data_IF_052339224805
#
_entry.id   IF_052339224805
#
_cell.length_a   1.000
_cell.length_b   1.000
_cell.length_c   1.000
_cell.angle_alpha   90.00
_cell.angle_beta   90.00
_cell.angle_gamma   90.00
#
_symmetry.space_group_name_H-M   'P 1'
#
loop_
_entity.id
_entity.type
_entity.pdbx_description
1 polymer ?
#
# COMPACT_ATOMS: atom_id res chain seq x y z
N UNK A 1 24.22 32.61 41.25
CA UNK A 1 24.75 31.21 39.67
C UNK A 1 23.87 30.18 40.50
N UNK A 2 23.75 29.44 40.71
CA UNK A 2 23.10 27.92 41.53
C UNK A 2 21.66 28.04 41.05
N UNK A 3 21.25 28.84 41.96
CA UNK A 3 19.73 29.84 42.05
C UNK A 3 19.00 30.17 40.48
N UNK A 4 19.79 30.50 39.49
CA UNK A 4 19.72 30.99 38.04
C UNK A 4 19.29 29.61 37.14
N UNK A 5 20.80 28.51 37.32
CA UNK A 5 20.27 27.47 36.78
C UNK A 5 18.80 26.46 37.43
N UNK A 6 18.54 26.65 38.52
CA UNK A 6 17.53 26.41 38.69
C UNK A 6 16.36 26.59 38.11
N UNK A 7 16.23 28.06 38.10
CA UNK A 7 15.17 28.88 37.01
C UNK A 7 15.02 28.90 36.03
N UNK A 8 16.21 28.53 35.06
CA UNK A 8 16.39 28.12 33.73
C UNK A 8 15.85 26.90 33.33
N UNK A 9 15.94 25.68 34.22
CA UNK A 9 15.61 24.88 34.39
C UNK A 9 13.75 23.97 34.17
N UNK A 10 13.56 25.28 35.69
CA UNK A 10 11.90 24.94 35.53
C UNK A 10 11.48 25.41 34.23
N UNK A 11 12.05 26.95 33.49
CA UNK A 11 11.64 27.35 32.24
C UNK A 11 11.54 27.02 31.55
N UNK A 12 12.56 25.70 30.51
CA UNK A 12 12.91 25.12 29.94
C UNK A 12 11.53 23.89 29.80
N UNK A 13 11.34 23.39 31.22
CA UNK A 13 10.11 22.14 30.73
C UNK A 13 9.16 22.71 31.36
N UNK A 14 8.24 23.80 31.67
CA UNK A 14 7.54 24.58 31.38
C UNK A 14 6.59 24.82 29.53
N UNK A 15 7.52 24.84 28.88
CA UNK A 15 7.43 25.34 27.62
C UNK A 15 7.89 23.88 26.93
N UNK A 16 8.25 22.88 26.82
CA UNK A 16 8.50 21.60 27.06
C UNK A 16 6.93 20.90 26.75
N UNK A 17 6.13 21.15 27.80
CA UNK A 17 4.65 20.70 28.06
C UNK A 17 3.48 21.99 27.01
N UNK A 18 3.94 22.45 26.88
CA UNK A 18 3.52 23.19 25.66
C UNK A 18 3.31 22.81 24.48
N UNK A 19 3.95 22.00 24.10
CA UNK A 19 4.18 21.56 22.46
C UNK A 19 3.70 20.14 22.33
N UNK A 20 3.20 19.44 23.71
CA UNK A 20 2.44 18.25 23.15
C UNK A 20 1.53 18.86 21.99
N UNK A 21 1.72 18.49 20.80
CA UNK A 21 1.06 18.58 19.48
C UNK A 21 -0.06 17.57 19.63
N UNK A 22 -1.21 17.69 19.70
CA UNK A 22 -2.44 17.22 19.83
C UNK A 22 -2.09 16.21 18.63
N UNK A 23 -2.11 15.31 18.03
CA UNK A 23 -2.03 13.99 17.52
C UNK A 23 -3.77 13.95 17.22
N UNK A 24 -4.49 14.32 16.09
CA UNK A 24 -5.79 14.27 16.22
C UNK A 24 -5.63 13.96 14.13
N UNK A 25 -6.13 12.66 14.57
CA UNK A 25 -6.51 11.82 13.16
C UNK A 25 -7.56 10.89 12.51
N UNK A 26 -8.40 11.44 11.39
CA UNK A 26 -9.46 10.27 11.32
C UNK A 26 -8.62 9.39 9.74
N UNK A 27 -8.68 8.26 9.98
CA UNK A 27 -8.53 7.56 8.78
C UNK A 27 -9.87 6.85 8.29
N UNK A 28 -10.54 7.37 7.30
CA UNK A 28 -11.72 6.93 6.61
C UNK A 28 -11.53 5.94 5.60
N UNK A 29 -12.32 4.82 6.04
CA UNK A 29 -12.34 3.63 4.90
C UNK A 29 -13.57 3.51 4.61
N UNK A 30 -13.43 3.45 3.17
CA UNK A 30 -14.70 2.37 2.41
C UNK A 30 -14.04 1.18 1.49
N UNK A 31 -15.33 0.27 1.81
CA UNK A 31 -14.69 -1.25 1.01
C UNK A 31 -16.05 -0.74 -0.33
N UNK A 32 -15.07 -0.96 -1.55
CA UNK A 32 -15.50 -0.49 -3.09
C UNK A 32 -15.89 -1.47 -4.09
N UNK A 33 -14.98 -2.74 -3.45
CA UNK A 33 -14.99 -3.97 -4.22
C UNK A 33 -15.05 -5.07 -3.26
N UNK A 34 -16.14 -5.94 -3.34
CA UNK A 34 -16.82 -7.55 -2.63
C UNK A 34 -16.26 -8.57 -3.54
N UNK A 35 -15.96 -9.97 -3.33
CA UNK A 35 -15.63 -11.15 -4.22
C UNK A 35 -16.98 -11.28 -3.78
N UNK A 36 -17.69 -12.73 -4.56
CA UNK A 36 -19.44 -12.99 -4.68
C UNK A 36 -18.46 -13.77 -3.14
N UNK A 37 -19.79 -14.00 -2.25
CA UNK A 37 -19.64 -14.47 -1.32
C UNK A 37 -18.95 -13.86 -0.04
N UNK A 38 -18.71 -13.16 -0.34
CA UNK A 38 -17.55 -11.97 0.72
C UNK A 38 -18.42 -11.93 1.87
N UNK A 39 -17.07 -12.05 2.92
CA UNK A 39 -17.28 -11.16 4.45
C UNK A 39 -18.64 -10.06 4.39
N UNK A 40 -19.14 -9.50 5.49
CA UNK A 40 -20.20 -8.77 5.15
C UNK A 40 -19.29 -7.26 5.44
N UNK A 41 -18.24 -7.32 6.34
CA UNK A 41 -17.83 -6.12 7.36
C UNK A 41 -16.23 -5.60 6.55
N UNK A 42 -15.92 -4.39 6.13
CA UNK A 42 -15.02 -3.89 5.99
C UNK A 42 -13.79 -4.29 6.90
N UNK A 43 -14.30 -4.47 8.27
CA UNK A 43 -12.82 -5.10 9.07
C UNK A 43 -12.57 -6.11 9.04
N UNK A 44 -13.34 -7.22 8.24
CA UNK A 44 -12.59 -8.35 7.75
C UNK A 44 -11.32 -8.42 6.80
N UNK A 45 -12.05 -7.09 5.76
CA UNK A 45 -10.82 -6.50 4.55
C UNK A 45 -9.39 -6.05 5.13
N UNK A 46 -9.61 -5.43 5.93
CA UNK A 46 -8.92 -4.77 6.90
C UNK A 46 -7.69 -5.23 7.21
N UNK A 47 -8.01 -6.26 8.62
CA UNK A 47 -7.37 -6.78 9.60
C UNK A 47 -7.26 -8.03 9.43
N UNK A 48 -7.70 -9.14 8.05
CA UNK A 48 -7.28 -10.47 8.32
C UNK A 48 -6.80 -10.70 6.80
N UNK A 49 -7.68 -10.30 5.95
CA UNK A 49 -6.86 -9.54 4.39
C UNK A 49 -5.89 -8.77 4.02
N UNK A 50 -5.88 -8.12 4.78
CA UNK A 50 -5.27 -6.88 4.73
C UNK A 50 -5.35 -6.08 3.15
N UNK A 51 -6.34 -6.10 2.21
CA UNK A 51 -6.85 -5.45 1.24
C UNK A 51 -6.96 -3.90 1.02
N UNK A 52 -5.93 -3.34 0.59
CA UNK A 52 -6.17 -1.82 0.04
C UNK A 52 -6.09 -1.26 -1.06
N UNK A 53 -6.33 -0.44 -1.73
CA UNK A 53 -6.68 -0.29 -3.25
C UNK A 53 -7.64 -0.52 -3.99
N UNK A 54 -7.60 -1.85 -4.65
CA UNK A 54 -9.05 -2.90 -5.29
C UNK A 54 -9.88 -2.79 -4.40
N UNK A 55 -9.74 -3.08 -3.04
CA UNK A 55 -11.02 -3.21 -2.06
C UNK A 55 -11.39 -2.12 -0.92
N UNK A 56 -10.37 -1.63 -0.55
CA UNK A 56 -10.60 -0.76 0.25
C UNK A 56 -9.97 0.60 0.34
N UNK A 57 -10.77 2.06 -0.02
CA UNK A 57 -10.54 3.04 -0.68
C UNK A 57 -10.11 3.46 1.08
N UNK A 58 -9.30 5.36 1.15
CA UNK A 58 -9.17 5.54 2.55
C UNK A 58 -8.61 6.35 1.97
N UNK A 59 -8.72 7.62 3.04
CA UNK A 59 -8.47 9.30 3.08
C UNK A 59 -7.83 9.11 4.68
N UNK A 60 -7.34 10.30 4.80
CA UNK A 60 -7.03 10.71 6.08
C UNK A 60 -7.46 12.23 6.15
N UNK A 61 -8.36 12.99 7.53
CA UNK A 61 -8.52 14.04 7.87
C UNK A 61 -7.89 14.31 9.17
N UNK A 62 -7.76 15.47 9.43
CA UNK A 62 -6.87 15.84 10.48
C UNK A 62 -7.50 17.06 11.50
N UNK A 63 -9.06 17.00 11.04
CA UNK A 63 -9.56 17.27 11.55
C UNK A 63 -10.50 17.37 12.52
N UNK A 64 -9.86 17.92 13.99
CA UNK A 64 -10.30 17.51 15.48
C UNK A 64 -12.04 17.34 15.72
N UNK A 65 -12.58 18.62 15.32
CA UNK A 65 -14.20 18.36 15.23
C UNK A 65 -14.88 17.00 14.77
N UNK A 66 -14.10 16.70 13.23
CA UNK A 66 -14.60 15.32 12.81
C UNK A 66 -14.53 14.41 13.82
N UNK A 67 -13.41 14.26 14.10
CA UNK A 67 -13.22 13.41 15.05
C UNK A 67 -13.78 12.94 16.52
N UNK A 68 -13.83 14.47 17.38
CA UNK A 68 -15.00 14.43 18.28
C UNK A 68 -15.79 14.05 18.37
N UNK A 69 -16.55 14.92 16.74
CA UNK A 69 -18.15 14.24 16.35
C UNK A 69 -18.50 13.20 16.09
N UNK A 70 -17.13 11.90 15.75
CA UNK A 70 -17.05 10.64 15.43
C UNK A 70 -17.46 9.77 16.81
N UNK A 71 -16.23 10.01 17.80
CA UNK A 71 -16.23 9.23 18.96
C UNK A 71 -18.19 10.07 20.14
N UNK A 72 -18.62 11.21 19.63
CA UNK A 72 -19.25 11.76 20.22
C UNK A 72 -20.60 10.85 19.54
N UNK A 73 -21.28 10.58 18.48
CA UNK A 73 -21.98 9.87 17.52
C UNK A 73 -21.58 8.91 18.04
N UNK A 74 -20.74 7.53 18.38
CA UNK A 74 -20.66 6.62 19.05
C UNK A 74 -20.96 6.30 20.45
N UNK A 75 -21.14 7.19 20.94
CA UNK A 75 -21.72 7.12 22.28
C UNK A 75 -23.07 7.49 22.19
N UNK A 76 -23.95 8.68 21.09
CA UNK A 76 -24.96 8.72 21.32
C UNK A 76 -25.93 7.72 20.92
N UNK A 77 -25.49 6.96 19.37
CA UNK A 77 -25.56 6.08 19.41
C UNK A 77 -26.44 4.92 19.87
N UNK A 78 -25.72 4.39 21.30
CA UNK A 78 -26.36 3.48 21.99
C UNK A 78 -27.56 3.45 22.51
N UNK A 79 -27.91 4.80 22.30
CA UNK A 79 -29.29 5.09 23.04
C UNK A 79 -30.46 5.24 21.44
N UNK A 80 -29.96 4.86 20.75
CA UNK A 80 -30.72 4.97 19.27
C UNK A 80 -31.96 3.82 18.97
N UNK A 81 -32.56 3.31 18.08
CA UNK A 81 -33.22 2.33 17.73
C UNK A 81 -32.25 1.04 17.53
N UNK A 82 -32.24 0.12 17.91
CA UNK A 82 -31.42 -1.07 18.15
C UNK A 82 -31.73 -2.33 17.24
N UNK A 83 -31.01 -3.07 16.14
CA UNK A 83 -31.71 -4.19 15.74
C UNK A 83 -30.78 -5.08 15.51
N UNK A 84 -30.52 -6.52 14.92
CA UNK A 84 -29.82 -7.40 14.53
C UNK A 84 -29.31 -7.02 13.46
N UNK A 85 -27.87 -6.74 13.46
CA UNK A 85 -27.14 -6.94 12.64
C UNK A 85 -26.29 -8.14 11.95
N UNK A 86 -26.00 -9.22 11.88
CA UNK A 86 -25.67 -10.50 11.92
C UNK A 86 -24.83 -10.47 10.89
N UNK A 87 -23.76 -9.45 11.00
CA UNK A 87 -22.16 -9.53 10.27
C UNK A 87 -21.04 -9.43 11.13
N UNK A 88 -20.77 -10.49 10.60
CA UNK A 88 -19.40 -11.15 11.76
C UNK A 88 -18.16 -11.64 10.53
N UNK A 89 -16.75 -12.02 11.01
CA UNK A 89 -15.84 -12.66 10.29
C UNK A 89 -16.15 -13.50 8.97
N UNK A 90 -17.33 -13.94 9.50
CA UNK A 90 -17.71 -15.25 8.27
C UNK A 90 -19.17 -15.48 8.09
N UNK A 91 -19.45 -14.20 7.90
CA UNK A 91 -21.19 -13.83 7.49
C UNK A 91 -20.90 -13.39 6.58
N UNK A 92 -21.21 -14.78 5.50
CA UNK A 92 -21.90 -14.12 3.92
C UNK A 92 -22.84 -13.90 3.66
N UNK A 93 -23.08 -13.00 2.80
CA UNK A 93 -24.50 -12.83 1.87
C UNK A 93 -25.79 -11.78 3.20
N UNK A 94 -24.69 -11.10 4.21
CA UNK A 94 -25.64 -10.38 4.98
C UNK A 94 -25.60 -9.04 4.42
N UNK A 95 -26.00 -7.86 5.79
CA UNK A 95 -26.05 -6.36 5.98
C UNK A 95 -24.58 -5.88 6.00
N UNK A 96 -24.72 -5.42 5.04
CA UNK A 96 -23.25 -5.19 4.87
C UNK A 96 -22.64 -3.64 5.92
N UNK A 97 -21.42 -3.61 6.15
CA UNK A 97 -20.46 -2.81 6.86
C UNK A 97 -19.35 -2.38 6.04
N UNK A 98 -20.20 -1.42 5.08
CA UNK A 98 -18.71 -1.35 4.11
C UNK A 98 -17.61 0.14 5.01
N UNK A 99 -18.19 0.37 6.05
CA UNK A 99 -17.64 2.12 6.16
C UNK A 99 -17.24 1.67 7.64
N UNK A 100 -15.53 2.21 7.66
CA UNK A 100 -14.52 2.42 8.89
C UNK A 100 -13.99 3.69 9.36
N UNK A 101 -14.52 4.10 10.27
CA UNK A 101 -13.43 5.46 10.77
C UNK A 101 -12.37 5.24 11.88
N UNK A 102 -11.21 5.04 11.63
CA UNK A 102 -10.00 4.88 12.74
C UNK A 102 -10.00 6.24 13.04
N UNK A 103 -9.94 6.14 14.34
CA UNK A 103 -10.10 7.71 15.35
C UNK A 103 -9.14 7.65 16.10
N UNK A 104 -7.50 8.83 15.86
CA UNK A 104 -6.29 8.61 17.09
C UNK A 104 -6.63 10.21 17.12
N UNK A 105 -7.05 10.57 18.67
CA UNK A 105 -6.93 11.28 19.29
C UNK A 105 -5.48 11.02 20.64
N UNK A 106 -4.11 11.52 20.44
CA UNK A 106 -3.27 11.53 21.17
C UNK A 106 -3.01 10.04 21.05
N UNK A 107 -3.25 9.51 22.22
CA UNK A 107 -2.67 7.85 22.50
C UNK A 107 -3.72 7.04 22.18
N UNK A 108 -5.02 7.55 21.89
CA UNK A 108 -6.35 7.15 22.38
C UNK A 108 -6.14 6.65 20.61
N UNK A 109 -6.99 5.39 20.38
CA UNK A 109 -7.35 4.49 18.88
C UNK A 109 -8.72 3.99 19.21
N UNK A 110 -9.57 4.66 18.51
CA UNK A 110 -11.15 4.28 18.19
C UNK A 110 -11.33 3.37 16.98
N UNK A 111 -12.57 3.03 17.20
CA UNK A 111 -13.43 2.93 15.36
C UNK A 111 -14.66 2.73 15.57
N UNK A 112 -15.04 3.43 14.64
CA UNK A 112 -16.30 3.80 14.16
C UNK A 112 -16.94 2.72 12.89
N UNK A 113 -17.71 2.17 12.81
CA UNK A 113 -18.57 1.34 11.65
C UNK A 113 -19.61 2.23 11.68
N UNK A 114 -19.85 1.81 10.00
CA UNK A 114 -21.58 2.38 9.80
C UNK A 114 -21.65 1.77 8.59
N UNK A 115 -23.22 1.46 7.92
CA UNK A 115 -23.47 0.06 7.24
C UNK A 115 -23.69 1.43 6.29
N UNK A 116 -23.98 1.01 5.08
CA UNK A 116 -24.09 1.37 3.86
C UNK A 116 -25.11 2.53 3.57
N UNK A 117 -24.49 3.83 3.09
CA UNK A 117 -25.47 5.17 3.22
C UNK A 117 -24.45 5.97 4.68
N UNK A 118 -24.10 5.60 5.47
CA UNK A 118 -23.81 5.75 6.72
C UNK A 118 -25.39 6.11 7.35
N UNK A 119 -25.92 5.19 7.51
CA UNK A 119 -27.42 5.04 7.85
C UNK A 119 -28.09 4.75 9.52
N UNK A 120 -26.52 3.63 10.06
CA UNK A 120 -26.54 3.31 11.09
C UNK A 120 -24.60 2.75 11.62
N UNK A 121 -25.01 3.14 13.11
CA UNK A 121 -23.69 2.68 13.69
C UNK A 121 -23.77 1.26 14.16
N UNK A 122 -22.78 0.90 13.84
CA UNK A 122 -22.61 -0.80 13.93
C UNK A 122 -21.19 -0.90 14.45
N UNK A 123 -21.95 -1.89 15.68
CA UNK A 123 -20.65 -2.74 16.63
C UNK A 123 -21.06 -3.78 16.63
N UNK A 124 -19.56 -4.47 16.31
CA UNK A 124 -19.47 -5.68 16.08
C UNK A 124 -19.40 -6.60 17.16
N UNK A 125 -18.72 -6.13 18.77
CA UNK A 125 -18.82 -7.42 19.49
C UNK A 125 -20.59 -7.34 19.90
N UNK A 126 -21.61 -6.76 19.69
CA UNK A 126 -22.28 -6.87 19.74
C UNK A 126 -23.44 -7.80 18.95
N UNK A 127 -22.94 -7.48 17.50
CA UNK A 127 -23.35 -8.06 16.48
C UNK A 127 -24.68 -6.73 16.53
N UNK A 128 -24.75 -6.02 16.77
CA UNK A 128 -26.28 -4.95 16.71
C UNK A 128 -25.75 -3.40 15.41
N UNK A 129 -26.87 -3.14 15.03
CA UNK A 129 -26.69 -1.74 14.58
C UNK A 129 -27.49 -0.87 15.39
N UNK A 130 -27.32 0.28 14.97
CA UNK A 130 -27.91 1.63 16.07
C UNK A 130 -28.36 2.56 14.84
N UNK A 131 -29.73 2.52 14.42
CA UNK A 131 -30.08 3.94 13.09
C UNK A 131 -30.42 4.62 13.68
N UNK A 132 -29.51 5.93 13.09
CA UNK A 132 -29.56 7.19 13.39
C UNK A 132 -30.94 7.64 12.72
N UNK A 133 -31.49 8.88 13.95
CA UNK A 133 -32.59 9.50 13.71
C UNK A 133 -32.06 10.49 11.98
N UNK A 134 -33.43 10.34 11.74
CA UNK A 134 -33.12 11.16 10.20
C UNK A 134 -31.94 10.79 9.41
N UNK A 135 -31.48 10.05 9.62
CA UNK A 135 -30.03 9.78 8.81
C UNK A 135 -28.89 10.26 9.22
N UNK A 136 -28.58 10.81 10.33
CA UNK A 136 -27.49 12.46 10.95
C UNK A 136 -26.38 11.93 10.53
N UNK A 137 -25.82 10.42 10.62
CA UNK A 137 -24.39 10.90 10.59
C UNK A 137 -24.14 11.78 9.70
N UNK A 138 -24.07 11.46 8.49
CA UNK A 138 -23.66 12.48 7.22
C UNK A 138 -23.35 13.63 7.53
N UNK A 139 -24.54 13.83 8.34
CA UNK A 139 -24.20 15.59 8.82
C UNK A 139 -22.90 16.03 9.50
N UNK A 140 -22.29 15.46 10.01
CA UNK A 140 -20.80 16.17 11.02
C UNK A 140 -19.65 15.61 9.76
N UNK A 141 -20.03 15.12 9.12
CA UNK A 141 -18.58 15.03 7.65
C UNK A 141 -18.74 16.43 6.93
N UNK A 142 -17.48 16.36 7.27
CA UNK A 142 -16.57 17.79 6.16
C UNK A 142 -17.31 17.56 5.32
N UNK A 143 -16.63 18.69 4.30
CA UNK A 143 -16.93 19.07 2.56
C UNK A 143 -15.68 17.63 2.01
N UNK A 144 -14.68 17.68 2.49
CA UNK A 144 -13.67 16.47 1.65
C UNK A 144 -13.90 14.93 2.12
N UNK A 145 -14.44 14.70 3.30
CA UNK A 145 -15.18 13.84 3.69
C UNK A 145 -16.58 13.00 3.14
N UNK A 146 -17.26 14.09 2.80
CA UNK A 146 -18.38 14.09 2.08
C UNK A 146 -18.10 13.80 0.49
N UNK A 147 -17.42 14.48 -0.26
CA UNK A 147 -16.83 14.18 -1.52
C UNK A 147 -16.32 12.77 -1.74
N UNK A 148 -15.31 12.35 -0.89
CA UNK A 148 -14.64 11.00 -0.78
C UNK A 148 -15.98 10.17 -0.75
N UNK A 149 -17.06 10.32 -0.16
CA UNK A 149 -18.30 9.09 -0.37
C UNK A 149 -18.89 9.50 -1.61
N UNK A 150 -18.91 10.24 -1.86
CA UNK A 150 -19.64 10.60 -3.50
C UNK A 150 -19.20 10.04 -4.37
N UNK A 151 -17.69 9.88 -4.24
CA UNK A 151 -16.77 9.12 -5.74
C UNK A 151 -17.33 7.45 -6.26
N UNK A 152 -17.43 7.38 -7.02
CA UNK A 152 -17.68 6.07 -7.54
C UNK A 152 -16.38 5.48 -7.96
N UNK A 153 -16.17 5.38 -6.90
CA UNK A 153 -14.40 4.36 -6.72
C UNK A 153 -14.41 3.09 -7.60
N UNK A 154 -15.54 2.05 -7.79
CA UNK A 154 -15.63 1.14 -8.65
C UNK A 154 -15.74 1.49 -9.88
N UNK A 155 -16.44 2.30 -10.46
CA UNK A 155 -16.24 2.74 -11.97
C UNK A 155 -14.22 3.26 -11.99
N UNK A 156 -14.07 4.19 -11.21
CA UNK A 156 -12.61 4.58 -11.44
C UNK A 156 -11.47 3.25 -11.11
N UNK A 157 -12.01 2.26 -10.54
CA UNK A 157 -10.65 1.30 -10.56
C UNK A 157 -11.26 0.43 -11.93
N UNK A 158 -12.39 0.38 -12.17
CA UNK A 158 -12.77 -0.55 -13.34
C UNK A 158 -12.00 0.14 -14.51
N UNK A 159 -12.17 1.30 -14.71
CA UNK A 159 -11.52 2.21 -15.81
C UNK A 159 -10.09 2.48 -16.05
N UNK A 160 -9.42 2.41 -14.75
CA UNK A 160 -8.47 2.36 -14.61
C UNK A 160 -7.29 1.65 -15.57
N UNK A 161 -6.59 2.01 -16.15
CA UNK A 161 -4.85 1.26 -17.02
C UNK A 161 -3.59 1.78 -16.50
N UNK A 162 -2.87 1.57 -16.05
CA UNK A 162 -1.97 1.44 -15.51
C UNK A 162 -1.00 2.29 -17.07
N UNK A 163 -0.17 2.79 -16.65
CA UNK A 163 0.89 3.20 -18.10
C UNK A 163 1.86 1.92 -18.66
N UNK A 164 2.41 1.99 -19.46
CA UNK A 164 2.83 1.05 -20.03
C UNK A 164 4.24 1.38 -20.90
N UNK A 165 5.62 0.73 -20.76
CA UNK A 165 7.08 1.53 -21.11
C UNK A 165 7.70 -0.04 -21.78
N UNK A 166 8.65 0.35 -22.40
CA UNK A 166 9.24 -0.70 -23.34
C UNK A 166 10.62 -1.44 -22.33
N UNK A 167 10.35 -2.49 -22.44
CA UNK A 167 11.33 -3.42 -21.34
C UNK A 167 13.01 -2.76 -21.41
N UNK A 168 13.22 -2.43 -22.29
CA UNK A 168 14.35 -1.70 -22.84
C UNK A 168 14.95 -0.57 -22.48
N UNK A 169 14.13 0.02 -21.67
CA UNK A 169 13.69 1.37 -20.93
C UNK A 169 14.47 0.73 -19.29
N UNK A 170 14.53 0.21 -19.25
CA UNK A 170 15.26 -0.51 -17.53
C UNK A 170 16.91 -0.65 -18.32
N UNK A 171 17.40 0.44 -17.18
CA UNK A 171 18.88 0.48 -17.50
C UNK A 171 19.93 0.32 -16.48
N UNK A 172 20.86 -0.63 -16.47
CA UNK A 172 22.02 -0.48 -15.72
C UNK A 172 22.92 -0.16 -16.42
N UNK A 173 23.96 1.00 -15.83
CA UNK A 173 24.61 1.68 -16.21
C UNK A 173 24.43 2.83 -17.85
N UNK A 174 23.05 3.00 -18.01
CA UNK A 174 22.83 3.09 -19.50
C UNK A 174 22.64 2.15 -20.14
N UNK A 175 22.83 0.91 -20.28
CA UNK A 175 22.85 -0.44 -21.11
C UNK A 175 21.43 -1.04 -20.74
N UNK A 176 20.75 -1.33 -21.44
CA UNK A 176 19.58 -2.40 -21.32
C UNK A 176 19.81 -3.39 -20.38
N UNK A 177 19.06 -4.14 -19.14
CA UNK A 177 18.94 -5.31 -18.48
C UNK A 177 18.11 -6.32 -19.21
N UNK A 178 16.83 -6.08 -19.86
CA UNK A 178 15.91 -6.89 -20.89
C UNK A 178 16.84 -7.66 -21.23
N UNK A 179 16.53 -9.09 -21.24
CA UNK A 179 17.04 -10.01 -22.01
C UNK A 179 18.59 -10.32 -21.51
N UNK A 180 19.32 -9.94 -20.88
CA UNK A 180 20.52 -9.85 -20.13
C UNK A 180 20.64 -11.47 -19.48
N UNK A 181 21.88 -11.86 -20.36
CA UNK A 181 22.08 -13.48 -19.95
C UNK A 181 22.98 -13.59 -18.59
N UNK A 182 22.64 -14.67 -17.60
CA UNK A 182 23.63 -14.23 -16.72
C UNK A 182 25.18 -14.54 -17.21
N UNK A 183 25.53 -15.03 -18.40
CA UNK A 183 27.03 -15.03 -18.29
C UNK A 183 27.34 -13.61 -19.14
N UNK A 184 26.59 -12.71 -19.66
CA UNK A 184 26.68 -11.50 -20.06
C UNK A 184 27.00 -10.48 -18.85
N UNK A 185 26.27 -10.43 -17.97
CA UNK A 185 25.81 -9.85 -16.75
C UNK A 185 27.14 -10.22 -15.88
N UNK A 186 28.03 -11.43 -15.87
CA UNK A 186 28.87 -11.72 -15.03
C UNK A 186 30.41 -11.04 -15.71
N UNK A 187 30.13 -10.78 -16.89
CA UNK A 187 31.57 -10.32 -17.70
C UNK A 187 31.53 -8.54 -17.49
N UNK A 188 30.24 -8.21 -17.07
CA UNK A 188 30.16 -6.48 -17.01
C UNK A 188 30.28 -6.07 -15.48
N UNK A 189 30.33 -6.98 -14.46
CA UNK A 189 30.54 -6.89 -13.04
C UNK A 189 31.66 -7.41 -12.51
N UNK A 190 32.52 -6.52 -12.08
CA UNK A 190 34.12 -6.93 -11.66
C UNK A 190 34.01 -7.14 -10.39
N UNK A 191 32.51 -6.97 -9.38
CA UNK A 191 32.88 -7.09 -8.34
C UNK A 191 31.47 -7.98 -7.38
N UNK A 192 30.72 -8.31 -6.91
CA UNK A 192 29.40 -9.27 -6.44
C UNK A 192 29.64 -10.52 -5.74
N UNK A 193 29.14 -10.25 -5.06
CA UNK A 193 28.64 -11.18 -3.70
C UNK A 193 27.90 -11.83 -4.08
N UNK A 194 28.32 -13.36 -4.75
CA UNK A 194 27.50 -14.14 -5.08
C UNK A 194 26.75 -14.71 -4.21
N UNK A 195 25.01 -14.99 -4.13
CA UNK A 195 24.43 -15.78 -3.05
C UNK A 195 23.59 -16.39 -3.62
N UNK A 196 24.32 -17.97 -3.58
CA UNK A 196 22.81 -18.40 -3.41
C UNK A 196 21.69 -18.46 -4.71
N UNK A 197 21.97 -20.33 -5.20
CA UNK A 197 20.87 -21.07 -5.83
C UNK A 197 19.93 -21.86 -5.37
N UNK A 198 18.33 -20.81 -5.27
CA UNK A 198 17.42 -21.35 -4.55
C UNK A 198 16.46 -22.05 -5.40
N UNK A 199 16.15 -23.41 -5.37
CA UNK A 199 15.16 -24.21 -5.68
C UNK A 199 13.89 -24.34 -4.92
N UNK A 200 12.87 -23.29 -5.55
CA UNK A 200 11.71 -23.39 -5.29
C UNK A 200 11.22 -24.47 -5.31
N UNK A 201 10.07 -25.23 -4.24
CA UNK A 201 9.80 -26.28 -4.80
C UNK A 201 8.20 -25.71 -4.43
N UNK A 202 6.98 -25.93 -5.13
CA UNK A 202 5.62 -26.07 -4.66
C UNK A 202 5.22 -26.77 -3.84
N UNK A 203 4.31 -26.80 -3.06
CA UNK A 203 3.81 -27.55 -2.10
C UNK A 203 3.26 -28.94 -2.31
N UNK A 204 3.37 -29.56 -3.39
CA UNK A 204 3.35 -30.63 -3.81
C UNK A 204 4.39 -31.75 -4.00
N UNK A 205 6.00 -30.82 -3.49
CA UNK A 205 7.33 -31.41 -3.55
C UNK A 205 7.95 -31.74 -5.19
N UNK A 206 7.34 -30.57 -5.79
CA UNK A 206 7.75 -30.96 -7.60
C UNK A 206 9.00 -30.01 -7.51
N UNK A 207 10.15 -29.56 -7.26
CA UNK A 207 11.12 -28.70 -8.44
C UNK A 207 9.95 -27.63 -9.28
N UNK A 208 10.05 -26.57 -8.64
CA UNK A 208 9.01 -25.35 -9.65
C UNK A 208 9.93 -24.61 -10.24
N UNK A 209 11.32 -24.23 -9.71
CA UNK A 209 11.99 -23.19 -10.83
C UNK A 209 13.56 -23.37 -9.33
N UNK A 210 14.80 -23.03 -10.56
CA UNK A 210 15.83 -23.05 -10.11
C UNK A 210 16.03 -21.66 -10.19
N UNK A 211 16.61 -20.76 -9.12
CA UNK A 211 16.55 -18.97 -9.30
C UNK A 211 18.04 -19.37 -8.84
N UNK A 212 18.79 -18.44 -9.98
CA UNK A 212 20.66 -17.64 -9.35
C UNK A 212 20.29 -16.35 -8.88
N UNK A 213 20.52 -15.88 -7.43
CA UNK A 213 20.91 -14.24 -7.27
C UNK A 213 22.19 -14.10 -7.23
N UNK A 214 22.02 -12.63 -7.12
CA UNK A 214 23.30 -12.16 -7.35
C UNK A 214 23.10 -10.34 -6.73
N UNK A 215 24.14 -9.94 -6.07
CA UNK A 215 24.21 -8.69 -5.26
C UNK A 215 24.69 -7.61 -5.41
N UNK A 216 24.25 -6.65 -6.40
CA UNK A 216 25.63 -5.42 -6.17
C UNK A 216 25.18 -4.39 -5.73
N UNK A 217 26.03 -4.65 -4.32
CA UNK A 217 25.07 -3.84 -2.92
C UNK A 217 24.23 -4.75 -2.11
N UNK A 218 23.20 -3.99 -2.21
CA UNK A 218 21.78 -4.02 -1.67
C UNK A 218 20.93 -4.95 -3.37
N UNK A 219 21.08 -4.15 -3.96
CA UNK A 219 20.46 -4.64 -5.51
C UNK A 219 20.71 -6.22 -5.76
N UNK A 220 19.44 -6.94 -5.46
CA UNK A 220 19.37 -8.28 -5.98
C UNK A 220 18.82 -8.45 -7.55
N UNK A 221 19.77 -9.33 -8.41
CA UNK A 221 19.45 -9.61 -9.34
C UNK A 221 19.23 -10.92 -9.55
N UNK A 222 17.59 -11.45 -10.15
CA UNK A 222 17.29 -12.73 -10.15
C UNK A 222 17.21 -13.51 -11.24
N UNK A 223 18.16 -14.47 -11.74
CA UNK A 223 18.28 -15.05 -13.43
C UNK A 223 17.02 -16.23 -12.81
N UNK A 224 16.23 -16.50 -13.96
CA UNK A 224 15.67 -17.73 -14.26
C UNK A 224 16.37 -19.09 -14.48
N UNK A 225 16.63 -20.08 -14.24
CA UNK A 225 17.34 -21.16 -14.43
C UNK A 225 16.89 -22.02 -16.11
N UNK A 226 15.90 -21.58 -16.55
CA UNK A 226 15.20 -22.60 -17.89
C UNK A 226 15.85 -21.30 -18.87
N UNK A 227 16.39 -20.22 -18.65
CA UNK A 227 16.01 -18.72 -19.46
C UNK A 227 17.81 -18.70 -19.72
N UNK A 228 17.97 -18.77 -18.55
CA UNK A 228 19.62 -18.06 -17.92
C UNK A 228 19.50 -16.58 -18.03
N UNK A 229 18.18 -15.93 -17.96
CA UNK A 229 18.15 -14.48 -17.95
C UNK A 229 17.49 -14.07 -16.64
N UNK A 230 17.69 -12.45 -16.83
CA UNK A 230 17.37 -12.08 -15.43
C UNK A 230 16.12 -11.69 -15.62
N UNK A 231 15.09 -12.39 -14.21
CA UNK A 231 13.73 -12.78 -14.05
C UNK A 231 12.97 -11.68 -13.52
N UNK A 232 13.83 -10.96 -12.28
CA UNK A 232 13.63 -10.37 -11.56
C UNK A 232 15.00 -9.11 -11.03
N UNK A 233 14.52 -8.05 -10.40
CA UNK A 233 15.41 -7.04 -10.13
C UNK A 233 14.45 -6.51 -8.90
N UNK A 234 15.14 -6.06 -7.82
CA UNK A 234 14.33 -5.86 -6.63
C UNK A 234 15.98 -4.16 -5.77
N UNK A 235 15.63 -3.59 -5.72
CA UNK A 235 16.38 -2.23 -5.49
C UNK A 235 15.47 -1.82 -3.96
N UNK A 236 16.19 -2.01 -3.33
CA UNK A 236 15.88 -1.02 -1.77
C UNK A 236 16.90 0.06 -1.51
N UNK A 237 16.14 1.49 -1.07
CA UNK A 237 16.77 2.49 -0.37
C UNK A 237 17.79 2.63 0.73
N UNK A 238 19.11 2.37 0.70
CA UNK A 238 19.76 1.96 1.16
C UNK A 238 20.75 3.24 1.18
N UNK A 239 21.72 3.80 2.22
CA UNK A 239 22.47 5.10 2.82
C UNK A 239 23.75 5.12 1.79
N UNK A 240 24.21 3.31 1.03
CA UNK A 240 25.43 3.57 0.34
C UNK A 240 25.05 2.85 -0.71
N UNK A 241 24.35 3.49 -1.52
CA UNK A 241 24.55 3.69 -3.23
C UNK A 241 24.93 4.21 -3.71
N UNK A 242 26.66 3.55 -3.94
CA UNK A 242 27.79 4.04 -4.92
C UNK A 242 26.62 4.11 -6.13
N UNK A 243 26.70 5.48 -7.02
CA UNK A 243 26.31 6.09 -8.45
C UNK A 243 26.58 5.43 -9.26
N UNK A 244 27.48 4.42 -9.01
CA UNK A 244 28.34 3.27 -10.37
C UNK A 244 27.16 2.19 -10.80
N UNK A 245 26.09 1.63 -9.67
CA UNK A 245 25.09 0.63 -9.90
C UNK A 245 23.76 1.39 -9.88
N UNK A 246 23.28 2.19 -10.31
CA UNK A 246 22.33 3.03 -9.93
C UNK A 246 21.69 2.24 -11.41
N UNK A 247 20.30 1.47 -11.31
CA UNK A 247 18.93 1.06 -12.30
C UNK A 247 18.47 2.43 -12.21
N UNK A 248 18.45 3.00 -13.71
CA UNK A 248 17.10 3.69 -14.18
C UNK A 248 15.97 3.30 -15.54
N UNK A 249 15.00 3.48 -14.51
CA UNK A 249 13.62 3.29 -15.30
C UNK A 249 13.08 4.37 -16.36
N UNK A 250 13.36 4.36 -17.26
CA UNK A 250 12.72 5.32 -18.08
C UNK A 250 12.87 6.60 -17.25
N UNK A 251 14.21 6.97 -17.38
CA UNK A 251 14.60 8.24 -16.40
C UNK A 251 14.46 8.47 -14.95
N UNK A 252 13.66 7.22 -14.40
CA UNK A 252 13.57 7.54 -12.61
C UNK A 252 14.41 6.35 -12.27
N UNK A 253 14.53 6.92 -11.09
CA UNK A 253 15.15 6.03 -10.07
C UNK A 253 15.25 5.63 -8.23
N UNK A 254 15.38 5.13 -7.91
CA UNK A 254 15.78 4.68 -6.26
C UNK A 254 16.17 5.66 -5.89
N UNK A 255 15.64 6.75 -5.00
CA UNK A 255 15.18 7.56 -4.06
C UNK A 255 14.82 9.34 -4.71
N UNK A 256 14.36 9.39 -5.86
CA UNK A 256 13.60 10.21 -6.50
C UNK A 256 12.53 10.32 -5.93
N UNK A 257 11.96 11.64 -5.61
CA UNK A 257 10.81 11.64 -5.15
C UNK A 257 9.42 11.33 -5.90
N UNK A 258 8.25 10.77 -5.28
CA UNK A 258 7.25 10.42 -5.64
C UNK A 258 6.57 11.32 -7.00
N UNK A 259 6.93 13.08 -6.97
CA UNK A 259 6.39 13.69 -7.65
C UNK A 259 7.20 13.33 -9.75
N UNK A 260 7.83 12.82 -9.51
CA UNK A 260 9.04 11.77 -10.54
C UNK A 260 7.93 10.75 -11.29
N UNK A 261 7.47 10.07 -10.73
CA UNK A 261 6.96 9.22 -10.90
C UNK A 261 5.57 10.04 -11.49
N UNK A 262 4.87 10.68 -10.82
CA UNK A 262 3.55 11.06 -10.68
C UNK A 262 3.45 11.94 -12.10
N UNK A 263 4.71 12.95 -12.33
CA UNK A 263 4.66 13.58 -13.78
C UNK A 263 5.32 12.80 -15.24
N UNK A 264 5.13 11.22 -14.80
CA UNK A 264 5.61 10.82 -15.81
C UNK A 264 4.90 9.38 -16.18
N UNK A 265 3.53 8.70 -15.12
CA UNK A 265 3.07 7.85 -15.34
C UNK A 265 1.39 8.00 -14.45
N UNK A 266 0.68 9.04 -15.45
CA UNK A 266 -0.22 9.89 -15.13
C UNK A 266 -1.37 8.89 -14.56
N UNK A 267 -1.54 7.85 -15.74
CA UNK A 267 -2.81 7.07 -15.33
C UNK A 267 -2.15 6.16 -14.01
N UNK A 268 -1.03 5.27 -13.46
CA UNK A 268 -0.49 4.49 -13.04
C UNK A 268 -0.32 5.03 -11.64
N UNK A 269 -0.29 6.30 -11.31
CA UNK A 269 0.15 7.01 -10.15
C UNK A 269 -1.48 7.75 -9.51
N UNK A 270 -2.91 7.92 -10.75
CA UNK A 270 -4.05 8.27 -10.10
C UNK A 270 -4.61 7.55 -9.39
N UNK A 271 -4.63 6.46 -8.71
CA UNK A 271 -5.22 5.26 -7.18
C UNK A 271 -4.21 5.23 -6.79
N UNK A 272 -4.78 5.67 -5.61
CA UNK A 272 -3.37 5.73 -4.35
C UNK A 272 -3.62 4.46 -3.47
N UNK A 273 -2.83 3.97 -2.40
CA UNK A 273 -3.19 3.19 -1.24
C UNK A 273 -2.80 1.25 -1.78
N UNK A 274 -2.66 1.16 -3.39
CA UNK A 274 -1.97 -0.01 -3.06
C UNK A 274 -1.25 -0.43 -2.57
N UNK A 275 -1.41 -1.58 -1.80
CA UNK A 275 -1.04 -2.58 -0.68
C UNK A 275 -0.96 -1.81 0.34
N UNK A 276 -1.17 -0.53 0.94
CA UNK A 276 -1.01 0.44 1.91
C UNK A 276 -1.76 -0.66 3.31
N UNK A 277 -0.67 -0.30 4.08
CA UNK A 277 -1.23 -0.93 5.42
C UNK A 277 -2.16 0.54 5.99
N UNK A 278 -3.16 0.10 6.37
CA UNK A 278 -3.73 1.50 7.06
C UNK A 278 -3.74 2.37 8.04
N UNK A 279 -2.47 1.73 8.55
CA UNK A 279 -1.38 2.95 9.61
C UNK A 279 -0.81 3.69 9.06
N UNK A 280 -1.18 3.44 7.61
CA UNK A 280 0.33 4.70 7.09
C UNK A 280 -0.35 4.59 5.42
N UNK A 281 -1.60 4.63 4.77
CA UNK A 281 -1.89 4.69 3.54
C UNK A 281 -1.27 5.94 2.95
N UNK A 282 -1.23 7.33 3.82
CA UNK A 282 -0.35 8.35 2.70
C UNK A 282 1.06 8.26 3.05
N UNK A 283 1.34 7.55 3.75
CA UNK A 283 3.15 7.42 3.83
C UNK A 283 3.58 5.87 3.55
N UNK A 284 2.83 4.58 2.88
CA UNK A 284 3.64 3.61 2.69
C UNK A 284 2.60 2.81 1.24
N UNK A 285 2.86 3.01 0.01
CA UNK A 285 1.95 2.29 -0.45
C UNK A 285 2.26 2.02 -2.00
N UNK A 286 2.03 1.43 -2.80
CA UNK A 286 2.54 1.12 -4.22
C UNK A 286 2.03 1.68 -5.82
N UNK A 287 2.75 1.74 -6.66
CA UNK A 287 2.35 2.08 -8.18
C UNK A 287 2.94 1.25 -8.87
N UNK A 288 2.46 0.85 -9.80
CA UNK A 288 2.61 -0.08 -10.73
C UNK A 288 2.19 0.37 -12.14
N UNK A 289 3.56 -0.19 -13.17
CA UNK A 289 3.70 0.36 -14.37
C UNK A 289 3.90 -0.99 -15.15
N UNK A 290 2.99 -1.04 -16.34
CA UNK A 290 3.71 -2.29 -17.16
C UNK A 290 5.17 -2.17 -18.18
N UNK A 291 5.70 -3.55 -18.58
CA UNK A 291 6.44 -3.31 -19.48
C UNK A 291 5.49 -3.91 -20.88
N UNK A 292 5.67 -3.11 -21.70
CA UNK A 292 4.70 -3.34 -23.02
C UNK A 292 5.26 -4.90 -23.82
N UNK A 293 3.70 -5.39 -24.23
CA UNK A 293 3.86 -7.05 -24.87
C UNK A 293 3.83 -7.91 -23.88
N UNK A 294 3.45 -7.27 -22.57
CA UNK A 294 3.06 -7.96 -21.61
C UNK A 294 4.77 -8.78 -21.28
N UNK A 295 6.01 -8.30 -21.37
CA UNK A 295 7.08 -8.19 -20.97
C UNK A 295 7.48 -8.10 -19.45
N UNK A 296 6.40 -8.01 -18.64
CA UNK A 296 6.69 -7.69 -17.50
C UNK A 296 5.72 -6.83 -16.55
N UNK A 297 6.33 -6.07 -15.32
CA UNK A 297 5.96 -4.79 -14.53
C UNK A 297 6.84 -4.78 -13.83
N UNK A 298 6.92 -3.56 -13.03
CA UNK A 298 7.80 -2.44 -12.05
C UNK A 298 6.70 -2.40 -10.89
N UNK A 299 7.04 -2.29 -10.13
CA UNK A 299 6.52 -1.70 -8.88
C UNK A 299 7.32 -0.96 -8.07
N UNK A 300 6.79 0.16 -7.93
CA UNK A 300 7.37 1.48 -6.95
C UNK A 300 6.86 1.17 -5.65
N UNK A 301 7.62 1.26 -4.70
CA UNK A 301 7.22 1.12 -3.06
C UNK A 301 7.65 2.96 -3.15
N UNK A 302 6.50 4.03 -2.77
CA UNK A 302 6.25 4.59 -1.90
C UNK A 302 6.65 4.66 -0.78
N UNK A 303 7.46 5.78 0.14
CA UNK A 303 7.77 6.01 1.46
C UNK A 303 7.99 7.26 1.78
N UNK A 304 6.99 7.60 2.38
CA UNK A 304 7.21 9.29 2.50
C UNK A 304 7.86 10.43 1.38
N UNK A 305 6.76 10.14 0.50
CA UNK A 305 6.78 10.76 -1.04
C UNK A 305 8.26 11.23 -1.22
N UNK A 306 9.02 9.58 -0.90
CA UNK A 306 10.40 8.91 -1.79
C UNK A 306 10.05 7.81 -2.14
N UNK A 307 11.15 7.46 -3.83
CA UNK A 307 10.85 6.14 -3.73
C UNK A 307 12.01 5.48 -3.02
N UNK A 308 11.33 4.40 -2.51
CA UNK A 308 11.77 3.39 -0.83
C UNK A 308 12.39 2.50 -1.75
N UNK A 309 11.49 1.72 -2.81
CA UNK A 309 12.04 0.08 -3.47
C UNK A 309 11.63 0.46 -4.56
N UNK A 310 12.36 -0.54 -5.49
CA UNK A 310 11.42 -0.48 -6.79
C UNK A 310 11.99 -2.11 -7.05
N UNK A 311 10.78 -2.61 -7.62
CA UNK A 311 10.68 -4.58 -7.79
C UNK A 311 10.63 -4.46 -9.62
N UNK A 312 10.82 -5.14 -10.08
CA UNK A 312 11.07 -5.26 -11.62
C UNK A 312 10.88 -6.54 -12.03
N UNK A 313 9.78 -7.28 -12.25
CA UNK A 313 9.57 -8.16 -12.92
C UNK A 313 9.60 -8.46 -14.44
N UNK A 314 10.42 -9.48 -15.01
CA UNK A 314 10.24 -9.90 -16.46
C UNK A 314 9.76 -11.11 -16.81
N UNK A 315 8.73 -10.99 -17.78
CA UNK A 315 8.18 -12.05 -18.34
C UNK A 315 8.26 -12.27 -19.74
N UNK A 316 9.66 -13.78 -19.70
CA UNK A 316 9.89 -13.98 -21.39
C UNK A 316 8.77 -14.50 -22.01
N UNK A 317 8.29 -14.58 -23.18
CA UNK A 317 7.23 -15.46 -23.94
C UNK A 317 8.04 -16.82 -23.97
N UNK A 318 7.08 -18.05 -23.42
CA UNK A 318 7.86 -19.21 -23.68
C UNK A 318 8.59 -19.93 -24.57
N UNK A 319 9.63 -19.54 -25.10
CA UNK A 319 9.92 -20.13 -25.66
C UNK A 319 9.95 -21.52 -26.10
N UNK A 320 9.59 -22.22 -27.11
CA UNK A 320 9.19 -23.37 -26.94
C UNK A 320 10.05 -24.50 -26.30
N UNK A 321 9.94 -25.12 -25.74
CA UNK A 321 10.89 -26.09 -24.64
C UNK A 321 11.74 -26.88 -25.66
N UNK A 322 13.01 -26.49 -26.15
CA UNK A 322 13.46 -27.77 -26.99
C UNK A 322 13.71 -29.25 -25.94
N UNK A 323 12.71 -29.82 -26.94
CA UNK A 323 13.01 -31.19 -26.69
C UNK A 323 14.42 -31.60 -27.03
N UNK A 324 14.87 -31.90 -25.75
CA UNK A 324 16.07 -32.69 -25.75
C UNK A 324 15.83 -34.10 -26.31
N UNK A 325 16.41 -34.17 -27.88
CA UNK A 325 16.45 -35.45 -28.77
C UNK A 325 17.63 -36.11 -27.53
N UNK A 326 16.89 -37.42 -27.20
CA UNK A 326 17.34 -38.27 -26.76
C UNK A 326 18.34 -39.03 -27.72
#
# INVERSE_FOLDING_TARGET
MKQLLFLLLFTCLCNAQQEFKNYTKVTVCRLVNTDEGSPCSIEYYAKKLKRTGHYIQAMESFNDTLAYSLLRLKTEAKNWNKEVCNCGEESVGKALVPNMFIIEVNNHKDTVFTTIGNRAVFFPNEQQQYTAPQNNITSIFPKDVTDFFLRDFTSEISAWKMDSIPAKSVLLRKKPIYDLTRKEFEKDITYFNFSRTDSVYIATGKLHRTVNSYYLGETKFSFDAVQDRISEVIINKTQDLSDFYTIEIDGVKIGDSEEVLCNKYDNSTLLKNWDAPLSAINNYYTYEVYLDNLEGLIRYTIRNKIIYSIYIEFKYPNGMRKKKKK
#
